data_IF_846134146146
#
_entry.id   IF_846134146146
#
_cell.length_a   1.000
_cell.length_b   1.000
_cell.length_c   1.000
_cell.angle_alpha   90.00
_cell.angle_beta   90.00
_cell.angle_gamma   90.00
#
_symmetry.space_group_name_H-M   'P 1'
#
loop_
_entity.id
_entity.type
_entity.pdbx_description
1 polymer ?
#
# COMPACT_ATOMS: atom_id res chain seq x y z
N UNK A 1 -11.83 -9.09 10.04
CA UNK A 1 -12.72 -8.79 10.97
C UNK A 1 -13.07 -7.60 10.87
N UNK A 2 -11.40 -6.60 10.29
CA UNK A 2 -12.01 -5.23 10.90
C UNK A 2 -12.68 -4.53 9.73
N UNK A 3 -12.57 -4.73 8.78
CA UNK A 3 -13.46 -4.07 7.50
C UNK A 3 -14.95 -4.48 7.77
N UNK A 4 -15.02 -5.86 7.98
CA UNK A 4 -16.84 -5.63 8.33
C UNK A 4 -17.43 -5.01 9.91
N UNK A 5 -16.17 -5.13 10.57
CA UNK A 5 -16.76 -3.78 11.98
C UNK A 5 -16.92 -2.04 11.13
N UNK A 6 -15.96 -2.14 10.44
CA UNK A 6 -16.17 -0.72 9.91
C UNK A 6 -17.79 -0.60 9.01
N UNK A 7 -17.71 -1.55 8.49
CA UNK A 7 -19.39 -2.00 7.10
C UNK A 7 -20.49 -1.76 8.55
N UNK A 8 -20.30 -2.60 9.63
CA UNK A 8 -21.28 -2.04 10.53
C UNK A 8 -21.34 -0.93 11.45
N UNK A 9 -20.29 -0.08 11.56
CA UNK A 9 -20.09 1.08 12.15
C UNK A 9 -20.80 2.47 11.39
N UNK A 10 -20.49 2.01 9.58
CA UNK A 10 -21.03 3.30 8.56
C UNK A 10 -20.82 2.34 7.58
N UNK A 11 -22.13 1.62 7.06
CA UNK A 11 -22.00 1.15 5.63
C UNK A 11 -22.05 2.18 4.27
N UNK A 12 -22.17 3.48 4.78
CA UNK A 12 -22.35 4.36 3.53
C UNK A 12 -20.65 4.98 3.73
N UNK A 13 -19.86 4.71 4.45
CA UNK A 13 -18.53 5.01 4.38
C UNK A 13 -17.82 4.79 2.53
N UNK A 14 -16.91 5.68 2.22
CA UNK A 14 -16.01 5.98 1.35
C UNK A 14 -14.51 5.89 1.74
N UNK A 15 -13.80 4.77 0.83
CA UNK A 15 -12.77 4.21 0.90
C UNK A 15 -12.24 5.10 0.01
N UNK A 16 -10.71 5.39 0.58
CA UNK A 16 -9.69 6.03 -1.02
C UNK A 16 -8.44 5.76 -0.86
N UNK A 17 -7.78 4.71 -1.43
CA UNK A 17 -7.10 3.79 -1.68
C UNK A 17 -5.86 4.12 -2.21
N UNK A 18 -4.47 4.28 -1.65
CA UNK A 18 -3.64 5.17 -2.73
C UNK A 18 -2.90 2.96 -3.16
N UNK A 19 -2.90 2.73 -4.46
CA UNK A 19 -1.82 2.18 -4.59
C UNK A 19 -0.23 2.27 -5.03
N UNK A 20 0.76 1.97 -4.28
CA UNK A 20 2.02 1.52 -4.64
C UNK A 20 2.75 0.66 -5.07
N UNK A 21 3.45 0.36 -6.17
CA UNK A 21 4.59 -0.27 -6.64
C UNK A 21 4.68 -1.29 -5.32
N UNK A 22 4.14 -2.47 -5.28
CA UNK A 22 4.70 -3.20 -4.14
C UNK A 22 5.89 -3.56 -3.57
N UNK A 23 6.91 -3.68 -4.85
CA UNK A 23 8.12 -3.74 -4.52
C UNK A 23 8.74 -2.47 -3.74
N UNK A 24 8.80 -1.36 -4.15
CA UNK A 24 8.91 0.00 -4.00
C UNK A 24 8.52 0.14 -2.68
N UNK A 25 7.23 -0.36 -2.06
CA UNK A 25 6.82 -0.70 -1.09
C UNK A 25 7.06 -1.32 0.36
N UNK A 26 7.44 -2.41 -0.28
CA UNK A 26 8.03 -2.98 0.10
C UNK A 26 9.43 -2.78 1.18
N UNK A 27 9.99 -2.43 -0.15
CA UNK A 27 11.66 -2.03 0.33
C UNK A 27 11.62 -0.63 1.14
N UNK A 28 10.63 0.29 0.87
CA UNK A 28 9.87 1.14 1.77
C UNK A 28 9.71 0.76 3.34
N UNK A 29 9.09 0.19 3.56
CA UNK A 29 8.45 -0.23 4.52
C UNK A 29 9.83 -0.97 5.64
N UNK A 30 10.77 -1.94 4.83
CA UNK A 30 11.98 -2.44 5.57
C UNK A 30 12.76 -1.17 5.78
N UNK A 31 13.06 -0.05 5.02
CA UNK A 31 14.17 0.56 5.64
C UNK A 31 13.79 1.62 6.21
N UNK A 32 12.26 1.74 6.51
CA UNK A 32 12.20 2.31 7.42
C UNK A 32 11.75 1.43 9.04
N UNK A 33 12.08 0.79 8.83
CA UNK A 33 11.83 0.20 9.98
C UNK A 33 12.99 -0.40 10.72
N UNK A 34 14.24 -0.33 9.91
CA UNK A 34 15.61 -0.59 10.55
C UNK A 34 15.92 0.91 10.71
N UNK A 35 15.48 2.00 9.91
CA UNK A 35 15.58 3.42 10.58
C UNK A 35 14.91 4.07 12.39
N UNK A 36 13.71 3.21 12.39
CA UNK A 36 13.11 2.76 13.76
C UNK A 36 13.67 1.93 14.49
N UNK A 37 14.86 1.18 14.83
CA UNK A 37 15.90 0.07 14.96
C UNK A 37 14.67 -1.49 15.23
N UNK A 38 13.14 -1.31 14.50
CA UNK A 38 13.16 -2.35 14.83
C UNK A 38 13.13 -3.84 13.95
N UNK A 39 13.75 -3.47 12.69
CA UNK A 39 14.36 -4.57 12.15
C UNK A 39 15.69 -4.57 11.74
N UNK A 40 16.63 -5.88 12.23
CA UNK A 40 17.89 -5.74 11.90
C UNK A 40 18.49 -6.96 11.07
N UNK A 41 17.82 -7.45 10.83
CA UNK A 41 18.04 -8.23 9.97
C UNK A 41 18.33 -7.97 8.70
N UNK A 42 18.84 -8.44 7.90
CA UNK A 42 19.11 -7.93 6.47
C UNK A 42 18.27 -8.18 5.14
N UNK A 43 17.73 -7.46 4.40
CA UNK A 43 17.02 -7.46 3.86
C UNK A 43 15.91 -8.78 2.97
N UNK A 44 16.61 -9.64 2.86
CA UNK A 44 16.56 -11.02 2.41
C UNK A 44 15.76 -12.03 3.81
N UNK A 45 16.98 -12.54 4.60
CA UNK A 45 16.28 -12.88 5.82
C UNK A 45 14.91 -12.02 5.87
N UNK A 46 15.20 -11.02 6.49
CA UNK A 46 13.87 -10.61 6.54
C UNK A 46 12.22 -10.41 5.79
N UNK A 47 12.52 -10.64 4.69
CA UNK A 47 11.17 -10.88 3.38
C UNK A 47 10.95 -12.25 3.64
N UNK A 48 11.91 -13.02 3.80
CA UNK A 48 11.91 -14.31 4.09
C UNK A 48 11.19 -15.03 5.67
N UNK A 49 11.27 -14.73 6.44
CA UNK A 49 11.22 -14.31 7.76
C UNK A 49 9.44 -14.26 8.17
N UNK A 50 9.19 -13.23 7.26
CA UNK A 50 7.86 -11.96 7.70
C UNK A 50 7.02 -13.35 7.62
N UNK A 51 6.76 -14.25 6.78
CA UNK A 51 5.44 -15.13 6.93
C UNK A 51 5.64 -16.26 8.39
N UNK A 52 6.53 -16.54 8.86
CA UNK A 52 6.70 -16.83 10.72
C UNK A 52 6.52 -16.08 11.19
N UNK A 53 6.86 -14.49 11.27
CA UNK A 53 6.75 -13.71 12.15
C UNK A 53 5.02 -13.13 12.33
N UNK A 54 4.44 -13.18 11.49
CA UNK A 54 2.98 -12.67 11.25
C UNK A 54 2.07 -14.08 11.53
N UNK A 55 2.38 -15.44 11.47
CA UNK A 55 2.00 -15.87 12.28
C UNK A 55 1.17 -15.73 13.68
N UNK A 56 -0.05 -15.84 13.34
CA UNK A 56 -1.05 -15.76 14.53
C UNK A 56 -1.10 -13.74 14.89
N UNK A 57 -0.84 -13.16 14.24
CA UNK A 57 -0.65 -11.70 14.19
C UNK A 57 -1.28 -10.62 13.26
N UNK A 58 -1.78 -11.50 12.48
CA UNK A 58 -2.81 -10.70 11.06
C UNK A 58 -3.94 -10.26 11.26
N UNK A 59 -4.59 -10.48 12.89
CA UNK A 59 -5.55 -9.18 13.04
C UNK A 59 -5.18 -8.20 14.17
N UNK A 60 -3.69 -8.40 14.49
CA UNK A 60 -3.35 -7.83 15.47
C UNK A 60 -2.68 -5.87 15.20
N UNK A 61 -3.13 -4.96 15.65
CA UNK A 61 -3.17 -3.65 15.23
C UNK A 61 -2.53 -2.67 16.12
N UNK A 62 -2.16 -3.84 17.56
CA UNK A 62 -1.36 -2.92 18.59
C UNK A 62 -0.25 -2.32 18.14
N UNK A 63 0.13 -1.04 18.65
CA UNK A 63 1.60 -0.34 18.55
C UNK A 63 2.48 -1.24 18.38
N UNK A 64 3.00 -2.34 18.88
CA UNK A 64 3.98 -3.06 18.94
C UNK A 64 3.63 -4.22 18.14
N UNK A 65 2.88 -4.89 17.55
CA UNK A 65 2.83 -5.93 16.41
C UNK A 65 3.22 -6.14 15.77
N UNK A 66 3.65 -7.60 15.60
CA UNK A 66 4.78 -7.84 14.12
C UNK A 66 3.82 -7.09 12.77
N UNK A 67 2.92 -7.24 12.92
CA UNK A 67 1.86 -6.79 11.64
C UNK A 67 2.53 -5.22 11.49
N UNK A 68 2.82 -4.75 12.29
CA UNK A 68 2.89 -3.11 12.49
C UNK A 68 4.52 -3.06 11.77
N UNK A 69 5.31 -3.58 12.11
CA UNK A 69 6.87 -3.72 11.96
C UNK A 69 7.28 -4.98 10.48
N UNK A 70 7.06 -5.84 10.93
CA UNK A 70 7.56 -6.69 9.76
C UNK A 70 6.38 -7.53 8.64
N UNK A 71 5.57 -6.88 8.36
CA UNK A 71 4.60 -7.23 6.86
C UNK A 71 5.54 -6.27 5.63
N UNK A 72 6.12 -6.41 5.25
CA UNK A 72 6.91 -5.92 4.51
C UNK A 72 5.79 -6.32 2.94
N UNK A 73 5.48 -7.61 2.95
CA UNK A 73 5.41 -8.04 1.48
C UNK A 73 3.30 -8.42 2.02
N UNK A 74 3.03 -8.68 2.74
CA UNK A 74 1.59 -8.60 2.91
C UNK A 74 0.77 -7.22 2.58
N UNK A 75 1.55 -6.48 3.49
CA UNK A 75 0.93 -4.88 3.14
C UNK A 75 0.96 -4.68 1.62
N UNK A 76 1.52 -5.25 0.58
CA UNK A 76 1.58 -5.28 -0.81
C UNK A 76 0.57 -5.86 -1.25
N UNK A 77 0.37 -6.74 -1.13
CA UNK A 77 -1.13 -7.96 -1.37
C UNK A 77 -2.34 -7.26 -1.46
N UNK A 78 -2.28 -6.09 -2.48
CA UNK A 78 -3.70 -5.30 -2.63
C UNK A 78 -4.61 -5.94 -2.97
N UNK A 79 -4.78 -7.44 -3.87
CA UNK A 79 -5.70 -8.05 -4.04
C UNK A 79 -6.47 -8.36 -2.92
N UNK A 80 -5.78 -9.11 -1.99
CA UNK A 80 -6.08 -10.00 -0.31
C UNK A 80 -6.84 -8.76 -0.42
N UNK A 81 -6.46 -7.28 -0.03
CA UNK A 81 -7.17 -6.14 1.00
C UNK A 81 -8.04 -5.55 0.46
N UNK A 82 -8.31 -5.84 -0.96
CA UNK A 82 -9.26 -5.63 -1.81
C UNK A 82 -10.55 -6.18 -1.64
N UNK A 83 -10.39 -7.68 -1.94
CA UNK A 83 -11.25 -8.81 -1.54
C UNK A 83 -12.13 -8.14 -0.24
N UNK A 84 -11.21 -8.17 0.69
CA UNK A 84 -12.04 -7.81 2.14
C UNK A 84 -12.61 -6.30 2.24
N UNK A 85 -12.16 -5.61 1.25
CA UNK A 85 -12.88 -4.60 1.18
C UNK A 85 -14.18 -4.68 0.56
N UNK A 86 -14.39 -5.40 -1.49
CA UNK A 86 -15.08 -5.29 -1.95
C UNK A 86 -16.49 -6.15 -1.28
N UNK A 87 -16.16 -7.71 -0.23
CA UNK A 87 -16.94 -7.79 0.43
C UNK A 87 -18.28 -7.15 1.32
N UNK A 88 -17.84 -5.68 1.50
CA UNK A 88 -18.55 -5.41 2.40
C UNK A 88 -19.24 -4.07 1.79
N UNK A 89 -18.13 -3.55 0.87
CA UNK A 89 -17.98 -2.09 0.17
C UNK A 89 -18.63 -2.51 -0.91
N UNK A 90 -19.68 -1.53 -2.28
CA UNK A 90 -19.75 -1.77 -3.37
C UNK A 90 -18.81 -1.21 -3.94
N UNK A 91 -18.50 -1.08 -5.47
CA UNK A 91 -17.70 -0.53 -5.83
C UNK A 91 -17.50 0.85 -6.31
N UNK A 92 -18.32 1.33 -6.18
CA UNK A 92 -18.86 2.88 -6.33
C UNK A 92 -18.28 3.65 -4.69
N UNK A 93 -18.58 2.83 -3.93
CA UNK A 93 -17.72 3.50 -2.24
C UNK A 93 -16.52 3.20 -2.36
N UNK A 94 -15.38 3.17 -3.58
CA UNK A 94 -14.04 3.22 -3.29
C UNK A 94 -13.35 3.17 -4.53
N UNK A 95 -12.60 4.56 -3.96
CA UNK A 95 -11.85 5.21 -4.87
C UNK A 95 -10.17 4.52 -4.84
N UNK A 96 -9.66 4.09 -5.68
CA UNK A 96 -8.48 3.38 -6.21
C UNK A 96 -7.28 5.07 -6.93
N UNK A 97 -6.57 5.50 -6.26
CA UNK A 97 -5.44 6.21 -6.75
C UNK A 97 -3.78 5.58 -6.91
N UNK A 98 -2.74 5.98 -7.61
CA UNK A 98 -1.88 5.54 -8.02
C UNK A 98 -1.01 5.91 -7.03
N UNK A 99 -0.29 6.03 -6.25
CA UNK A 99 0.57 6.67 -5.52
C UNK A 99 1.37 7.20 -6.40
N UNK A 100 2.10 6.88 -7.85
CA UNK A 100 2.79 7.66 -8.79
C UNK A 100 2.06 8.78 -9.90
N UNK A 101 0.92 8.45 -9.53
CA UNK A 101 -0.02 9.85 -10.35
C UNK A 101 0.21 11.12 -9.64
N UNK A 102 -0.15 10.54 -8.19
CA UNK A 102 -0.32 11.39 -7.09
C UNK A 102 1.21 12.44 -7.12
N UNK A 103 2.36 11.68 -7.11
CA UNK A 103 3.06 12.42 -7.13
C UNK A 103 3.29 13.14 -8.81
N UNK A 104 2.93 13.02 -9.98
CA UNK A 104 3.43 13.39 -11.19
C UNK A 104 2.39 13.97 -11.51
N UNK A 105 0.97 14.36 -11.15
CA UNK A 105 -0.18 14.70 -11.17
C UNK A 105 -1.01 15.12 -10.07
N UNK A 106 -1.06 15.77 -9.09
CA UNK A 106 -1.65 15.77 -7.86
C UNK A 106 -2.97 16.38 -8.13
N UNK A 107 -2.62 17.28 -8.83
CA UNK A 107 -4.26 18.42 -9.31
C UNK A 107 -4.87 17.82 -9.63
N UNK A 108 -5.01 16.54 -10.63
CA UNK A 108 -5.48 15.33 -11.42
C UNK A 108 -6.29 14.69 -10.13
N UNK A 109 -5.04 14.11 -9.05
CA UNK A 109 -5.77 13.59 -8.28
C UNK A 109 -6.56 13.53 -7.48
N UNK A 110 -6.82 15.18 -6.94
CA UNK A 110 -7.10 16.10 -5.84
C UNK A 110 -8.71 16.24 -6.53
N UNK A 111 -8.80 16.85 -7.73
CA UNK A 111 -9.72 16.88 -8.62
C UNK A 111 -10.44 15.59 -8.85
N UNK A 112 -10.17 14.45 -8.67
CA UNK A 112 -10.91 13.29 -8.25
C UNK A 112 -11.25 12.80 -7.30
N UNK A 113 -10.39 12.81 -6.26
CA UNK A 113 -10.95 12.73 -4.66
C UNK A 113 -12.17 13.88 -4.35
N UNK A 114 -12.43 15.23 -4.55
CA UNK A 114 -13.36 16.02 -4.41
C UNK A 114 -14.30 15.20 -4.97
N UNK A 115 -14.40 15.14 -6.72
CA UNK A 115 -15.32 14.75 -7.14
C UNK A 115 -16.41 13.56 -6.73
N UNK A 116 -15.34 12.54 -5.80
CA UNK A 116 -15.57 11.54 -5.47
C UNK A 116 -16.19 11.31 -3.79
N UNK A 117 -15.85 12.50 -3.03
CA UNK A 117 -16.33 13.04 -2.13
C UNK A 117 -17.76 13.69 -1.89
N UNK A 118 -18.33 13.96 -3.26
CA UNK A 118 -19.37 15.26 -3.92
C UNK A 118 -18.83 16.37 -3.50
N UNK A 119 -17.78 16.78 -2.77
CA UNK A 119 -17.11 18.00 -2.44
C UNK A 119 -16.49 19.16 -3.25
N UNK A 120 -17.03 20.59 -3.28
CA UNK A 120 -16.42 21.35 -4.34
C UNK A 120 -14.77 21.35 -3.85
N UNK A 121 -14.22 21.37 -5.09
CA UNK A 121 -12.59 21.73 -5.11
C UNK A 121 -12.31 23.19 -4.40
N UNK A 122 -11.39 23.19 -3.34
CA UNK A 122 -11.34 24.70 -3.17
C UNK A 122 -10.21 25.45 -4.41
N UNK A 123 -10.59 27.14 -3.63
CA UNK A 123 -10.83 28.32 -4.64
C UNK A 123 -9.41 28.09 -4.94
N UNK A 124 -8.32 28.17 -4.07
CA UNK A 124 -6.83 28.07 -3.99
C UNK A 124 -6.61 26.17 -3.07
N UNK A 125 -6.01 25.78 -4.55
CA UNK A 125 -4.99 24.56 -4.06
C UNK A 125 -3.91 24.64 -2.97
N UNK A 126 -3.80 23.91 -2.26
CA UNK A 126 -2.65 24.20 -1.19
C UNK A 126 -0.96 23.76 -2.29
N UNK A 127 -0.09 23.82 -2.41
CA UNK A 127 1.04 23.72 -3.25
C UNK A 127 1.15 22.09 -2.87
N UNK A 128 1.47 21.66 -3.83
CA UNK A 128 2.04 19.86 -3.56
C UNK A 128 3.44 19.75 -3.85
N UNK A 129 3.97 20.30 -2.60
CA UNK A 129 5.59 20.30 -2.74
C UNK A 129 5.56 18.69 -1.89
N UNK A 130 6.72 18.20 -2.68
CA UNK A 130 7.00 16.06 -2.34
C UNK A 130 7.38 16.63 -0.49
N UNK A 131 6.07 16.32 0.64
CA UNK A 131 7.35 16.25 1.72
C UNK A 131 7.58 14.73 1.85
N UNK A 132 7.87 14.06 2.85
CA UNK A 132 8.66 13.12 3.81
C UNK A 132 9.44 12.02 2.52
N UNK A 133 9.86 12.53 1.61
CA UNK A 133 10.88 11.59 0.99
C UNK A 133 11.85 11.21 2.18
N UNK A 134 11.98 9.51 1.59
CA UNK A 134 12.45 8.77 2.44
C UNK A 134 13.89 8.75 1.77
N UNK A 135 14.97 8.88 2.87
CA UNK A 135 16.63 9.19 2.33
C UNK A 135 16.92 7.49 2.52
N UNK A 136 16.29 6.81 1.65
CA UNK A 136 17.00 5.57 1.50
C UNK A 136 17.70 5.21 0.26
N UNK A 137 18.39 4.58 0.17
CA UNK A 137 19.39 4.19 -1.47
C UNK A 137 17.88 3.32 -2.02
N UNK A 138 17.24 3.85 -3.16
CA UNK A 138 16.75 2.76 -4.03
C UNK A 138 17.87 1.38 -4.97
N UNK A 139 17.38 0.39 -5.00
CA UNK A 139 18.13 -0.69 -5.48
C UNK A 139 17.68 -0.14 -6.89
N UNK A 140 18.70 0.38 -8.01
CA UNK A 140 17.76 0.83 -9.51
C UNK A 140 17.48 -0.57 -10.34
N UNK A 141 16.34 -0.01 -10.98
CA UNK A 141 15.70 -0.65 -12.16
C UNK A 141 15.91 -1.93 -12.03
N UNK A 142 17.39 -2.14 -12.68
CA UNK A 142 17.58 -3.49 -13.07
C UNK A 142 18.60 -4.27 -12.37
N UNK A 143 18.46 -3.90 -10.29
CA UNK A 143 19.29 -4.67 -10.19
C UNK A 143 18.36 -5.77 -9.04
N UNK A 144 19.56 -6.98 -8.95
CA UNK A 144 19.35 -8.24 -8.66
C UNK A 144 18.50 -8.16 -7.91
N UNK A 145 18.78 -7.58 -6.86
CA UNK A 145 17.34 -6.94 -5.76
C UNK A 145 16.11 -6.52 -5.84
N UNK A 146 15.69 -5.79 -7.02
CA UNK A 146 14.39 -5.54 -7.30
C UNK A 146 13.56 -6.61 -8.64
N UNK A 147 14.94 -6.80 -8.91
CA UNK A 147 14.33 -8.51 -9.78
C UNK A 147 13.93 -9.35 -9.21
N UNK A 148 14.52 -9.96 -7.98
CA UNK A 148 14.46 -11.03 -7.39
C UNK A 148 12.90 -10.37 -6.39
N UNK A 149 12.34 -9.28 -6.14
CA UNK A 149 11.51 -9.31 -5.28
C UNK A 149 10.48 -8.81 -6.12
N UNK A 150 10.45 -8.24 -7.80
CA UNK A 150 9.49 -8.53 -8.58
C UNK A 150 8.79 -10.16 -8.61
N UNK A 151 10.19 -10.87 -8.68
CA UNK A 151 9.86 -12.44 -8.80
C UNK A 151 8.82 -13.15 -7.96
N UNK A 152 9.43 -12.86 -6.40
CA UNK A 152 8.90 -12.99 -5.12
C UNK A 152 7.23 -12.61 -4.91
N UNK A 153 7.01 -11.11 -5.65
CA UNK A 153 5.69 -10.54 -5.07
C UNK A 153 4.73 -10.83 -6.79
N UNK A 154 5.15 -11.66 -7.37
CA UNK A 154 4.82 -11.73 -9.01
C UNK A 154 2.97 -12.37 -9.02
N UNK A 155 2.91 -13.76 -7.66
CA UNK A 155 1.96 -13.68 -7.49
C UNK A 155 0.52 -12.76 -7.12
N UNK A 156 1.01 -12.12 -6.35
CA UNK A 156 0.51 -10.95 -6.29
C UNK A 156 -0.11 -9.93 -6.97
N UNK A 157 1.00 -9.60 -7.36
CA UNK A 157 0.72 -8.76 -8.75
C UNK A 157 -0.32 -8.95 -9.88
N UNK A 158 0.25 -10.72 -10.35
CA UNK A 158 -0.64 -11.28 -11.11
C UNK A 158 -2.12 -11.56 -10.71
N UNK A 159 -2.56 -11.86 -9.07
CA UNK A 159 -3.76 -11.73 -8.88
C UNK A 159 -4.63 -10.67 -8.96
N UNK A 160 -4.01 -9.63 -8.72
CA UNK A 160 -4.46 -7.94 -8.33
C UNK A 160 -4.52 -7.64 -10.06
N UNK A 161 -3.87 -8.05 -11.19
CA UNK A 161 -4.07 -7.64 -12.50
C UNK A 161 -5.26 -8.58 -12.84
N UNK A 162 -5.47 -9.85 -12.49
CA UNK A 162 -6.24 -10.87 -13.02
C UNK A 162 -8.02 -10.40 -12.31
N UNK A 163 -8.15 -9.79 -11.12
CA UNK A 163 -9.07 -9.91 -10.40
C UNK A 163 -9.24 -8.28 -10.72
N UNK A 164 -8.84 -7.29 -10.61
CA UNK A 164 -9.22 -5.72 -10.81
C UNK A 164 -8.66 -5.13 -11.85
N UNK A 165 -7.67 -5.78 -12.43
CA UNK A 165 -7.34 -5.07 -13.83
C UNK A 165 -6.28 -4.20 -13.58
N UNK A 166 -5.69 -4.29 -12.67
CA UNK A 166 -4.89 -2.83 -12.38
C UNK A 166 -3.39 -3.30 -12.31
N UNK A 167 -2.46 -2.61 -13.26
CA UNK A 167 -1.36 -2.67 -12.99
C UNK A 167 -0.58 -1.79 -12.36
N UNK A 168 0.29 -2.67 -11.51
CA UNK A 168 1.39 -1.57 -10.49
C UNK A 168 2.49 -1.57 -11.34
N UNK A 169 3.08 -0.79 -12.49
CA UNK A 169 4.20 -0.67 -12.99
C UNK A 169 5.36 0.37 -12.78
N UNK A 170 6.59 -0.59 -12.39
CA UNK A 170 7.92 0.88 -11.51
C UNK A 170 8.28 1.75 -12.59
N UNK A 171 7.71 2.73 -12.68
CA UNK A 171 8.47 3.80 -13.42
C UNK A 171 10.47 3.87 -13.08
#
# INVERSE_FOLDING_TARGET
>A
RFVQRIARYNPALRWIILLRDPVDRALSHYHMECARGAEHWPLWPAMLLEHWRLRGHLDDFADGSPLRHFSYRARGDYATQLDAVYRHFPPSRVLLLHSAALRTQPGTCMARIYAFLGVDAPANPPDFAPVFRGDYQRPGRLSPTRLLLHWLLRKQRQRLRRTYGITLDAG
#
